data_IF_416391885997
#
_entry.id   IF_416391885997
#
_cell.length_a   1.000
_cell.length_b   1.000
_cell.length_c   1.000
_cell.angle_alpha   90.00
_cell.angle_beta   90.00
_cell.angle_gamma   90.00
#
_symmetry.space_group_name_H-M   'P 1'
#
loop_
_entity.id
_entity.type
_entity.pdbx_description
1 polymer ?
#
# COMPACT_ATOMS: atom_id res chain seq x y z
N UNK A 1 -71.69 -2.02 -23.60
CA UNK A 1 -71.90 -2.73 -24.62
C UNK A 1 -71.86 -1.89 -25.66
N UNK A 2 -71.27 -2.14 -26.71
CA UNK A 2 -69.81 -2.99 -26.75
C UNK A 2 -69.41 -2.71 -28.52
N UNK A 3 -67.68 -2.83 -28.08
CA UNK A 3 -66.71 -2.70 -29.26
C UNK A 3 -66.99 -2.46 -30.86
N UNK A 4 -66.27 -1.42 -31.25
CA UNK A 4 -65.29 -1.80 -32.85
C UNK A 4 -65.81 -1.51 -33.88
N UNK A 5 -65.19 -1.73 -35.31
CA UNK A 5 -63.65 -2.32 -35.22
C UNK A 5 -63.61 -0.67 -36.40
N UNK A 6 -62.20 -0.47 -36.45
CA UNK A 6 -61.76 0.28 -38.02
C UNK A 6 -60.55 0.27 -37.75
N UNK A 7 -59.47 -0.97 -37.87
CA UNK A 7 -58.07 -1.22 -37.92
C UNK A 7 -57.51 -0.32 -39.79
N UNK A 8 -57.07 0.18 -39.55
CA UNK A 8 -55.81 1.02 -40.54
C UNK A 8 -54.49 1.30 -39.83
N UNK A 9 -53.55 -0.14 -40.56
CA UNK A 9 -52.23 -0.07 -39.95
C UNK A 9 -51.19 0.00 -41.62
N UNK A 10 -50.82 1.60 -41.34
CA UNK A 10 -49.81 1.80 -42.60
C UNK A 10 -48.44 1.26 -42.08
N UNK A 11 -48.00 -0.24 -42.81
CA UNK A 11 -46.96 0.10 -42.39
C UNK A 11 -45.50 0.92 -43.01
N UNK A 12 -44.69 1.68 -42.58
CA UNK A 12 -44.21 2.50 -43.10
C UNK A 12 -42.79 1.40 -42.92
N UNK A 13 -42.32 0.69 -44.49
CA UNK A 13 -41.14 0.43 -45.30
C UNK A 13 -40.20 1.06 -44.90
N UNK A 14 -39.17 1.00 -43.97
CA UNK A 14 -37.19 1.20 -43.38
C UNK A 14 -36.67 1.01 -44.88
N UNK A 15 -36.07 1.90 -45.49
CA UNK A 15 -35.11 1.27 -47.21
C UNK A 15 -33.99 1.20 -45.90
N UNK A 16 -33.15 -0.06 -46.45
CA UNK A 16 -32.09 -0.69 -45.97
C UNK A 16 -31.43 0.35 -46.89
N UNK A 17 -30.45 0.77 -45.70
CA UNK A 17 -28.99 1.50 -46.61
C UNK A 17 -27.84 0.61 -45.89
N UNK A 18 -27.34 -0.02 -46.91
CA UNK A 18 -26.02 -1.21 -47.57
C UNK A 18 -24.96 -0.22 -46.80
N UNK A 19 -25.03 -0.99 -45.28
CA UNK A 19 -23.74 -1.05 -44.33
C UNK A 19 -22.77 -1.93 -44.86
N UNK A 20 -21.66 -1.49 -44.77
CA UNK A 20 -20.42 -2.44 -45.71
C UNK A 20 -20.03 -3.61 -44.70
N UNK A 21 -20.03 -4.54 -45.42
CA UNK A 21 -20.45 -6.03 -44.95
C UNK A 21 -19.00 -6.53 -43.60
N UNK A 22 -19.08 -5.80 -42.34
CA UNK A 22 -17.84 -6.19 -41.31
C UNK A 22 -17.97 -7.86 -41.00
N UNK A 23 -17.83 -8.25 -42.61
CA UNK A 23 -17.76 -9.67 -42.33
C UNK A 23 -15.92 -10.00 -42.27
N UNK A 24 -15.55 -10.57 -41.20
CA UNK A 24 -13.86 -11.37 -41.08
C UNK A 24 -12.42 -10.11 -40.81
N UNK A 25 -12.95 -9.03 -39.83
CA UNK A 25 -11.72 -8.46 -38.68
C UNK A 25 -11.71 -9.28 -37.71
N UNK A 26 -10.20 -10.03 -37.87
CA UNK A 26 -9.51 -10.66 -36.95
C UNK A 26 -9.78 -9.88 -35.43
N UNK A 27 -10.57 -10.85 -34.56
CA UNK A 27 -10.97 -10.34 -32.55
C UNK A 27 -9.71 -9.99 -32.07
N UNK A 28 -8.68 -10.35 -32.61
CA UNK A 28 -7.23 -9.17 -31.76
C UNK A 28 -7.35 -8.17 -32.24
N UNK A 29 -7.84 -7.84 -33.91
CA UNK A 29 -7.75 -6.27 -34.37
C UNK A 29 -8.96 -5.10 -34.07
N UNK A 30 -9.92 -6.32 -33.65
CA UNK A 30 -11.35 -5.62 -32.96
C UNK A 30 -11.10 -5.42 -31.50
N UNK A 31 -9.84 -6.34 -30.87
CA UNK A 31 -9.91 -5.75 -29.03
C UNK A 31 -8.92 -4.62 -29.28
N UNK A 32 -8.09 -4.98 -30.01
CA UNK A 32 -6.82 -3.62 -30.49
C UNK A 32 -7.81 -2.44 -30.68
N UNK A 33 -8.63 -2.32 -32.05
CA UNK A 33 -9.62 -1.15 -31.99
C UNK A 33 -10.14 -0.40 -30.94
N UNK A 34 -10.37 -1.33 -30.40
CA UNK A 34 -11.60 -0.69 -28.93
C UNK A 34 -10.85 -0.69 -27.90
N UNK A 35 -9.50 -1.08 -27.46
CA UNK A 35 -8.65 -0.65 -26.76
C UNK A 35 -7.58 1.05 -27.00
N UNK A 36 -7.38 0.94 -27.76
CA UNK A 36 -7.10 2.23 -28.98
C UNK A 36 -7.84 3.64 -28.64
N UNK A 37 -8.81 3.04 -28.94
CA UNK A 37 -10.58 4.32 -28.56
C UNK A 37 -10.55 4.46 -27.78
N UNK A 38 -10.61 3.73 -26.54
CA UNK A 38 -10.60 3.77 -25.35
C UNK A 38 -9.71 4.44 -24.89
N UNK A 39 -8.59 4.27 -24.90
CA UNK A 39 -7.34 5.20 -24.75
C UNK A 39 -7.49 6.53 -25.19
N UNK A 40 -7.73 6.76 -26.41
CA UNK A 40 -7.17 7.88 -27.51
C UNK A 40 -8.27 8.68 -26.83
N UNK A 41 -9.46 7.78 -26.96
CA UNK A 41 -11.25 9.07 -26.60
C UNK A 41 -10.87 9.49 -25.36
N UNK A 42 -9.70 9.33 -24.06
CA UNK A 42 -9.54 10.20 -23.14
C UNK A 42 -9.25 11.53 -23.15
N UNK A 43 -9.84 12.15 -22.54
CA UNK A 43 -10.23 13.67 -22.66
C UNK A 43 -8.59 14.43 -22.84
N UNK A 44 -7.13 13.84 -21.55
CA UNK A 44 -6.14 14.65 -21.75
C UNK A 44 -5.53 14.03 -23.07
N UNK A 45 -5.53 13.04 -22.86
CA UNK A 45 -4.98 12.50 -24.31
C UNK A 45 -5.07 13.52 -26.07
N UNK A 46 -6.29 13.88 -25.82
CA UNK A 46 -6.92 14.55 -27.35
C UNK A 46 -6.45 16.39 -26.61
N UNK A 47 -6.59 16.58 -25.87
CA UNK A 47 -6.17 17.97 -25.16
C UNK A 47 -4.41 18.38 -25.42
N UNK A 48 -3.85 16.98 -25.19
CA UNK A 48 -2.16 16.74 -25.37
C UNK A 48 -1.78 16.94 -26.72
N UNK A 49 -2.32 16.12 -27.59
CA UNK A 49 -2.04 16.17 -29.02
C UNK A 49 -2.47 17.28 -29.70
N UNK A 50 -3.84 18.14 -29.38
CA UNK A 50 -3.97 19.06 -30.10
C UNK A 50 -3.10 19.92 -29.74
N UNK A 51 -2.70 20.58 -28.23
CA UNK A 51 -1.61 21.05 -27.74
C UNK A 51 -0.15 20.60 -28.69
N UNK A 52 0.48 20.07 -28.56
CA UNK A 52 1.46 19.73 -29.67
C UNK A 52 1.32 19.59 -30.97
N UNK A 53 0.26 19.51 -31.52
CA UNK A 53 -0.32 19.43 -32.98
C UNK A 53 0.18 21.11 -33.35
N UNK A 54 -0.17 21.60 -32.28
CA UNK A 54 -0.11 23.42 -32.43
C UNK A 54 1.34 24.06 -32.70
N UNK A 55 1.70 23.38 -31.28
CA UNK A 55 2.90 24.22 -31.08
C UNK A 55 3.89 23.74 -31.22
N UNK A 56 4.08 22.16 -31.63
CA UNK A 56 5.47 20.80 -32.24
C UNK A 56 6.07 20.79 -30.88
N UNK A 57 7.21 21.53 -30.85
CA UNK A 57 8.21 20.73 -29.67
C UNK A 57 7.76 22.01 -28.58
N UNK A 58 7.23 20.73 -27.31
CA UNK A 58 6.95 21.67 -26.32
C UNK A 58 7.28 21.21 -24.26
N UNK A 59 8.02 21.68 -23.70
CA UNK A 59 8.31 21.20 -22.49
C UNK A 59 7.04 21.05 -21.43
N UNK A 60 7.53 20.34 -20.62
CA UNK A 60 6.96 19.94 -19.75
C UNK A 60 5.76 21.19 -19.51
N UNK A 61 6.30 22.19 -18.48
CA UNK A 61 5.99 23.44 -17.78
C UNK A 61 5.08 23.86 -18.68
N UNK A 62 5.17 23.94 -19.85
CA UNK A 62 4.53 24.80 -21.41
C UNK A 62 3.44 24.30 -21.60
N UNK A 63 3.40 23.09 -21.18
CA UNK A 63 2.39 21.71 -21.83
C UNK A 63 1.06 22.00 -20.80
N UNK A 64 1.85 22.09 -19.37
CA UNK A 64 0.63 22.06 -18.59
C UNK A 64 0.06 23.11 -18.55
N UNK A 65 0.44 24.36 -19.33
CA UNK A 65 0.10 25.75 -19.38
C UNK A 65 -1.16 25.33 -20.42
N UNK A 66 -0.73 25.23 -21.45
CA UNK A 66 -0.86 25.45 -22.74
C UNK A 66 -2.55 24.04 -22.71
N UNK A 67 -2.70 22.99 -21.74
CA UNK A 67 -3.85 22.00 -21.45
C UNK A 67 -4.50 22.77 -19.96
N UNK A 68 -5.55 23.54 -20.02
CA UNK A 68 -5.92 24.22 -19.00
C UNK A 68 -6.92 22.94 -18.18
N UNK A 69 -6.78 22.91 -17.14
CA UNK A 69 -7.32 22.10 -15.71
C UNK A 69 -6.44 21.20 -15.94
N UNK A 70 -5.66 20.57 -16.37
CA UNK A 70 -4.69 19.46 -16.25
C UNK A 70 -3.73 19.38 -14.48
N UNK A 71 -4.15 18.50 -13.69
CA UNK A 71 -2.74 18.58 -12.81
C UNK A 71 -1.61 17.62 -13.49
N UNK A 72 -0.56 18.54 -12.84
CA UNK A 72 1.09 17.97 -12.95
C UNK A 72 1.11 16.55 -12.84
N UNK A 73 0.52 15.70 -12.16
CA UNK A 73 0.51 14.00 -12.03
C UNK A 73 0.07 13.55 -13.07
N UNK A 74 -1.06 14.13 -13.50
CA UNK A 74 -2.53 13.58 -14.84
C UNK A 74 -1.28 13.48 -16.63
N UNK A 75 -0.90 15.13 -15.86
CA UNK A 75 -0.39 15.40 -17.43
C UNK A 75 1.14 14.32 -17.73
N UNK A 76 1.77 14.24 -16.75
CA UNK A 76 2.97 13.71 -16.27
C UNK A 76 2.20 11.61 -17.39
N UNK A 77 0.74 11.03 -16.52
CA UNK A 77 0.74 9.86 -16.42
C UNK A 77 0.60 9.97 -18.25
N UNK A 78 -0.52 10.69 -18.61
CA UNK A 78 -0.79 10.85 -20.22
C UNK A 78 0.11 10.99 -20.81
N UNK A 79 1.65 11.50 -20.56
CA UNK A 79 2.86 11.80 -21.68
C UNK A 79 3.68 10.62 -21.70
N UNK A 80 3.52 9.67 -20.36
CA UNK A 80 4.33 8.07 -20.38
C UNK A 80 3.25 7.53 -20.86
N UNK A 81 1.86 7.72 -20.92
CA UNK A 81 1.40 6.60 -21.78
C UNK A 81 1.15 6.61 -23.06
N UNK A 82 1.32 8.19 -23.80
CA UNK A 82 1.25 8.52 -24.70
C UNK A 82 2.77 8.37 -25.65
N UNK A 83 3.75 8.23 -24.80
CA UNK A 83 5.21 7.81 -25.09
C UNK A 83 5.40 6.25 -25.42
N UNK A 84 4.48 5.54 -24.12
CA UNK A 84 4.40 4.01 -24.57
C UNK A 84 3.54 3.57 -25.81
N UNK A 85 2.89 4.09 -26.15
CA UNK A 85 1.87 3.97 -27.12
C UNK A 85 2.47 4.68 -28.58
N UNK A 86 3.40 5.33 -28.57
CA UNK A 86 4.27 5.87 -29.41
C UNK A 86 3.50 6.77 -30.24
N UNK A 87 2.96 7.80 -29.61
CA UNK A 87 2.19 8.96 -29.96
C UNK A 87 3.42 10.22 -29.38
N UNK A 88 4.01 10.21 -28.83
CA UNK A 88 4.76 10.70 -28.27
C UNK A 88 6.48 10.69 -28.37
N UNK A 89 6.98 11.55 -28.67
CA UNK A 89 8.62 11.69 -29.00
C UNK A 89 8.98 12.23 -27.33
N UNK A 90 9.97 12.00 -26.11
CA UNK A 90 10.32 12.60 -25.16
C UNK A 90 11.92 12.68 -25.01
N UNK A 91 12.25 13.61 -24.95
CA UNK A 91 13.90 14.05 -25.40
C UNK A 91 14.33 14.73 -24.14
N UNK A 92 15.38 14.11 -23.79
CA UNK A 92 15.56 14.78 -22.26
C UNK A 92 17.30 15.27 -22.51
N UNK A 93 17.52 16.58 -22.23
CA UNK A 93 18.62 17.42 -22.54
C UNK A 93 19.49 17.37 -20.78
N UNK A 94 20.39 16.75 -20.83
CA UNK A 94 21.36 16.82 -19.56
C UNK A 94 21.97 18.15 -19.47
N UNK A 95 21.05 18.99 -19.10
CA UNK A 95 21.58 20.74 -18.72
C UNK A 95 21.20 20.75 -17.11
N UNK A 96 21.51 21.72 -16.29
CA UNK A 96 21.24 22.34 -15.04
C UNK A 96 20.41 23.51 -14.80
N UNK A 97 19.31 23.69 -14.68
CA UNK A 97 18.09 22.47 -14.64
C UNK A 97 18.16 21.04 -15.82
N UNK A 98 17.97 20.07 -15.59
CA UNK A 98 17.24 19.50 -16.82
C UNK A 98 15.76 19.68 -17.70
N UNK A 99 16.02 19.70 -18.43
CA UNK A 99 14.89 20.40 -19.35
C UNK A 99 14.62 19.14 -20.14
N UNK A 100 13.37 18.68 -20.46
CA UNK A 100 12.46 17.21 -21.35
C UNK A 100 11.50 18.32 -22.15
N UNK A 101 11.76 18.02 -23.24
CA UNK A 101 10.28 18.40 -24.83
C UNK A 101 9.93 17.27 -25.15
N UNK A 102 8.64 17.83 -25.56
CA UNK A 102 7.90 16.36 -25.94
C UNK A 102 7.39 16.75 -27.38
N UNK A 103 7.49 15.95 -28.37
CA UNK A 103 6.94 16.14 -29.80
C UNK A 103 6.17 14.94 -30.36
N UNK A 104 5.05 15.45 -31.16
CA UNK A 104 4.32 14.00 -31.65
C UNK A 104 5.18 13.25 -32.51
N UNK A 105 5.26 11.79 -32.38
CA UNK A 105 5.52 11.40 -33.91
C UNK A 105 4.64 11.25 -34.87
N UNK A 106 4.63 10.91 -35.79
CA UNK A 106 4.35 10.82 -37.64
C UNK A 106 2.98 10.17 -37.22
N UNK A 107 2.55 8.70 -36.50
CA UNK A 107 1.26 8.44 -35.82
C UNK A 107 0.93 9.41 -34.84
N UNK A 108 1.41 10.01 -33.69
CA UNK A 108 0.69 11.06 -33.05
C UNK A 108 -0.14 11.69 -34.10
N UNK A 109 0.94 12.37 -35.17
CA UNK A 109 0.04 13.66 -36.06
C UNK A 109 -1.20 12.79 -36.98
N UNK A 110 -0.91 11.68 -37.14
CA UNK A 110 -1.84 11.05 -38.16
C UNK A 110 -3.09 10.69 -37.60
N UNK A 111 -2.82 10.50 -36.32
CA UNK A 111 -3.94 10.23 -35.33
C UNK A 111 -4.99 11.67 -35.16
N UNK A 112 -3.92 12.54 -34.82
CA UNK A 112 -5.09 13.81 -34.61
C UNK A 112 -5.70 14.26 -35.79
N UNK A 113 -5.17 14.10 -37.32
CA UNK A 113 -6.04 14.19 -38.40
C UNK A 113 -7.01 13.54 -38.37
N UNK A 114 -7.13 12.46 -37.98
CA UNK A 114 -8.13 11.50 -38.05
C UNK A 114 -9.19 12.03 -37.52
N UNK A 115 -8.67 12.58 -35.81
CA UNK A 115 -9.91 12.78 -35.03
C UNK A 115 -10.20 14.58 -35.46
N UNK A 116 -9.75 15.26 -36.79
CA UNK A 116 -10.44 16.65 -37.56
C UNK A 116 -11.80 16.60 -37.17
N UNK A 117 -12.15 15.07 -38.61
CA UNK A 117 -13.36 14.84 -38.88
C UNK A 117 -14.67 14.92 -37.98
N UNK A 118 -14.48 14.42 -36.76
CA UNK A 118 -14.91 14.42 -35.23
C UNK A 118 -16.05 15.69 -35.02
N UNK A 119 -14.42 16.70 -34.86
CA UNK A 119 -14.38 18.07 -34.64
C UNK A 119 -14.96 18.80 -35.37
N UNK A 120 -14.68 18.70 -36.51
CA UNK A 120 -16.33 19.61 -37.75
C UNK A 120 -16.95 19.14 -37.55
N UNK A 121 -17.57 17.73 -37.28
CA UNK A 121 -19.13 17.55 -37.07
C UNK A 121 -19.29 18.06 -36.31
N UNK A 122 -18.82 18.53 -34.62
CA UNK A 122 -19.04 18.44 -33.22
C UNK A 122 -19.62 20.47 -33.93
N UNK A 123 -18.50 20.82 -34.46
CA UNK A 123 -18.41 22.55 -34.65
C UNK A 123 -19.96 22.92 -35.42
N UNK A 124 -20.29 21.85 -36.69
CA UNK A 124 -21.43 22.06 -37.72
C UNK A 124 -22.33 21.60 -36.65
N UNK A 125 -22.90 20.79 -35.60
CA UNK A 125 -24.06 20.60 -35.13
C UNK A 125 -24.05 20.60 -33.70
N UNK A 126 -23.40 22.00 -33.26
CA UNK A 126 -23.45 21.90 -32.03
C UNK A 126 -24.53 22.73 -31.63
N UNK A 127 -24.89 23.84 -32.56
CA UNK A 127 -26.61 24.37 -32.01
C UNK A 127 -27.53 23.44 -31.55
N UNK A 128 -27.64 22.18 -32.30
CA UNK A 128 -28.24 20.71 -32.56
C UNK A 128 -28.73 20.13 -31.82
N UNK A 129 -27.20 19.81 -31.25
CA UNK A 129 -26.63 18.85 -29.69
C UNK A 129 -26.97 20.03 -28.71
N UNK A 130 -27.18 21.37 -28.43
CA UNK A 130 -27.96 21.79 -27.51
C UNK A 130 -28.84 22.26 -27.56
N UNK A 131 -29.67 22.29 -28.45
CA UNK A 131 -30.87 22.29 -28.50
C UNK A 131 -31.56 21.33 -28.33
N UNK A 132 -31.18 20.19 -28.70
CA UNK A 132 -31.71 18.53 -28.12
C UNK A 132 -31.38 18.53 -26.65
N UNK A 133 -30.59 19.21 -25.87
CA UNK A 133 -30.09 19.24 -24.57
C UNK A 133 -31.17 20.07 -23.78
N UNK A 134 -31.56 21.42 -24.00
CA UNK A 134 -31.93 22.13 -23.92
C UNK A 134 -33.42 21.38 -23.92
N UNK A 135 -34.21 20.81 -24.91
CA UNK A 135 -35.05 19.80 -25.27
C UNK A 135 -35.76 18.74 -24.03
N UNK A 136 -34.40 18.44 -24.09
CA UNK A 136 -34.37 16.98 -22.97
C UNK A 136 -34.82 17.81 -21.20
N UNK A 137 -33.93 18.87 -20.93
CA UNK A 137 -33.89 19.67 -19.73
C UNK A 137 -35.18 20.02 -19.37
N UNK A 138 -36.17 20.68 -20.27
CA UNK A 138 -37.63 20.99 -20.55
C UNK A 138 -38.38 20.20 -20.43
N UNK A 139 -38.31 18.38 -21.22
CA UNK A 139 -39.31 17.38 -20.86
C UNK A 139 -38.79 17.08 -19.62
N UNK A 140 -37.58 16.78 -19.28
CA UNK A 140 -37.69 16.36 -17.42
C UNK A 140 -38.27 17.29 -16.75
N UNK A 141 -37.81 18.79 -16.36
CA UNK A 141 -38.71 19.81 -15.74
C UNK A 141 -40.32 19.98 -16.16
N UNK A 142 -41.07 19.41 -17.39
CA UNK A 142 -42.13 19.30 -17.26
C UNK A 142 -42.89 17.98 -16.80
N UNK A 143 -41.88 17.15 -16.94
CA UNK A 143 -42.11 15.36 -16.41
C UNK A 143 -42.48 15.82 -14.71
N UNK A 144 -41.53 16.80 -14.04
CA UNK A 144 -41.60 16.78 -12.41
C UNK A 144 -42.64 18.01 -12.21
N UNK A 145 -42.69 18.65 -13.29
CA UNK A 145 -43.93 19.35 -12.44
C UNK A 145 -45.68 19.33 -12.76
N UNK A 146 -45.60 18.29 -13.91
CA UNK A 146 -47.42 18.32 -14.45
C UNK A 146 -47.74 16.93 -13.55
N UNK A 147 -47.16 16.37 -12.80
CA UNK A 147 -47.88 14.77 -12.28
C UNK A 147 -48.37 15.70 -11.18
N UNK A 148 -49.60 16.10 -10.86
CA UNK A 148 -50.68 15.46 -10.22
C UNK A 148 -49.91 14.40 -8.79
N UNK A 149 -49.55 14.73 -7.64
CA UNK A 149 -48.39 14.17 -6.81
C UNK A 149 -49.43 12.63 -6.25
N UNK A 150 -49.60 11.81 -7.33
CA UNK A 150 -49.95 10.02 -6.44
C UNK A 150 -48.46 10.06 -5.80
N UNK A 151 -49.40 10.18 -4.42
CA UNK A 151 -48.89 9.47 -3.11
C UNK A 151 -47.74 8.52 -3.17
N UNK A 152 -46.76 8.33 -3.08
CA UNK A 152 -46.13 6.76 -3.26
C UNK A 152 -46.73 5.98 -2.31
N UNK A 153 -47.20 4.78 -3.01
CA UNK A 153 -48.16 3.47 -1.94
C UNK A 153 -46.59 3.20 -1.02
N UNK A 154 -47.23 2.62 -0.18
CA UNK A 154 -46.42 2.21 1.36
C UNK A 154 -45.62 0.84 0.60
N UNK A 155 -46.60 0.01 -0.28
CA UNK A 155 -45.81 -0.90 -0.63
C UNK A 155 -44.67 -0.64 -1.53
N UNK A 156 -45.02 0.13 -2.74
CA UNK A 156 -44.06 0.78 -3.41
C UNK A 156 -42.80 1.07 -2.18
N UNK A 157 -42.75 1.88 -1.52
CA UNK A 157 -41.72 2.52 -0.68
C UNK A 157 -40.98 1.13 0.33
N UNK A 158 -41.80 -0.12 0.51
CA UNK A 158 -40.96 -0.86 1.41
C UNK A 158 -40.55 -1.67 -0.07
N UNK A 159 -40.64 -2.08 -0.89
CA UNK A 159 -40.08 -2.41 -2.05
C UNK A 159 -38.69 -1.55 -2.17
N UNK A 160 -39.04 -0.70 -2.45
CA UNK A 160 -37.70 -0.02 -2.48
C UNK A 160 -36.71 0.26 -1.57
N UNK A 161 -36.63 0.38 0.04
CA UNK A 161 -36.04 -0.09 0.54
C UNK A 161 -35.42 -1.27 0.80
N UNK A 162 -36.58 -2.43 0.29
CA UNK A 162 -36.13 -3.75 0.62
C UNK A 162 -34.80 -3.96 -0.31
N UNK A 163 -34.93 -3.19 -1.68
CA UNK A 163 -33.99 -3.68 -2.36
C UNK A 163 -32.76 -2.84 -2.40
N UNK A 164 -32.51 -1.59 -1.72
CA UNK A 164 -31.56 -0.73 -0.91
C UNK A 164 -30.92 -1.65 0.07
N UNK A 165 -31.59 -1.90 0.52
CA UNK A 165 -31.46 -2.88 1.76
C UNK A 165 -30.30 -3.77 1.08
N UNK A 166 -31.12 -4.90 0.24
CA UNK A 166 -30.36 -5.63 -0.14
C UNK A 166 -29.03 -5.63 -0.83
N UNK A 167 -29.19 -4.52 -1.82
CA UNK A 167 -28.10 -3.99 -2.28
C UNK A 167 -26.76 -3.34 -1.44
N UNK A 168 -27.01 -2.98 -0.21
CA UNK A 168 -26.28 -1.89 0.68
C UNK A 168 -25.48 -3.61 1.25
N UNK A 169 -26.34 -4.23 1.50
CA UNK A 169 -25.67 -5.67 2.47
C UNK A 169 -25.08 -6.21 1.62
N UNK A 170 -24.99 -6.06 0.21
CA UNK A 170 -24.20 -7.08 -1.01
C UNK A 170 -22.82 -6.20 -0.85
N UNK A 171 -23.19 -5.05 -1.11
CA UNK A 171 -21.76 -4.04 -1.31
C UNK A 171 -20.69 -3.64 -0.58
N UNK A 172 -21.41 -3.87 1.08
CA UNK A 172 -21.08 -3.13 2.21
C UNK A 172 -19.98 -4.01 2.38
N UNK A 173 -19.38 -5.30 2.83
CA UNK A 173 -19.08 -5.87 2.84
C UNK A 173 -17.72 -6.35 1.88
N UNK A 174 -18.38 -6.08 0.69
CA UNK A 174 -16.98 -6.05 -0.20
C UNK A 174 -16.36 -4.72 -0.33
N UNK A 175 -16.83 -3.96 -0.02
CA UNK A 175 -15.82 -2.67 -0.40
C UNK A 175 -15.04 -2.53 1.38
N UNK A 176 -15.43 -3.11 2.49
CA UNK A 176 -14.42 -3.33 3.37
C UNK A 176 -13.42 -4.20 3.20
N UNK A 177 -13.92 -5.33 2.43
CA UNK A 177 -12.70 -6.59 2.47
C UNK A 177 -11.92 -5.64 1.31
N UNK A 178 -12.29 -5.16 0.50
CA UNK A 178 -11.63 -4.50 -0.56
C UNK A 178 -10.75 -3.17 0.21
N UNK A 179 -10.83 -2.78 1.22
CA UNK A 179 -10.01 -1.57 1.83
C UNK A 179 -9.01 -2.64 2.76
N UNK A 180 -9.13 -3.17 3.95
CA UNK A 180 -8.58 -4.17 3.93
C UNK A 180 -7.35 -4.66 3.55
N UNK A 181 -8.21 -5.36 2.01
CA UNK A 181 -6.78 -5.86 1.32
C UNK A 181 -5.62 -4.61 0.97
N UNK A 182 -6.05 -3.54 0.68
CA UNK A 182 -5.30 -2.41 -0.27
C UNK A 182 -4.67 -1.87 1.43
N UNK A 183 -5.04 -1.92 2.53
CA UNK A 183 -4.03 -1.49 4.29
C UNK A 183 -3.06 -2.89 3.78
N UNK A 184 -3.43 -4.01 4.05
CA UNK A 184 -2.27 -5.05 3.95
C UNK A 184 -1.39 -4.87 2.67
N UNK A 185 -1.32 -4.45 1.82
CA UNK A 185 -0.77 -4.33 0.65
C UNK A 185 0.06 -3.40 1.02
N UNK A 186 -0.26 -2.34 1.67
CA UNK A 186 0.06 -1.12 1.94
C UNK A 186 1.62 -2.06 3.34
N UNK A 187 1.00 -2.43 4.37
CA UNK A 187 2.11 -2.58 4.97
C UNK A 187 2.41 -3.92 4.85
N UNK A 188 2.28 -4.51 3.54
CA UNK A 188 3.16 -5.64 2.85
C UNK A 188 4.52 -5.11 2.12
N UNK A 189 3.97 -3.51 1.84
CA UNK A 189 5.44 -3.00 1.11
C UNK A 189 6.03 -2.16 2.08
N UNK A 190 5.51 -1.26 3.34
CA UNK A 190 6.28 -1.07 4.26
C UNK A 190 7.26 -2.29 4.72
N UNK A 191 6.72 -3.33 5.03
CA UNK A 191 8.04 -4.41 5.71
C UNK A 191 8.80 -4.22 4.71
N UNK A 192 8.86 -5.10 3.39
CA UNK A 192 9.73 -4.55 1.98
C UNK A 192 10.54 -4.11 2.36
N UNK A 193 10.07 -2.35 2.65
CA UNK A 193 11.37 -1.60 2.63
C UNK A 193 12.15 -1.83 3.56
N UNK A 194 11.68 -1.69 5.20
CA UNK A 194 12.52 -1.74 6.42
C UNK A 194 12.79 -3.06 5.68
N UNK A 195 12.87 -4.61 5.53
CA UNK A 195 13.36 -5.94 5.72
C UNK A 195 14.84 -5.17 4.07
N UNK A 196 14.25 -4.18 3.26
CA UNK A 196 15.49 -4.20 1.94
C UNK A 196 16.51 -3.00 3.34
N UNK A 197 16.05 -1.67 4.00
CA UNK A 197 16.97 -1.60 4.72
C UNK A 197 17.92 -2.05 5.75
N UNK A 198 17.02 -3.28 5.97
CA UNK A 198 18.35 -4.05 6.65
C UNK A 198 19.15 -4.76 5.86
N UNK A 199 19.05 -5.26 4.76
CA UNK A 199 19.94 -5.86 4.11
C UNK A 199 20.91 -4.24 3.56
N UNK A 200 20.52 -3.59 3.23
CA UNK A 200 21.66 -2.49 2.29
C UNK A 200 22.17 -1.99 4.11
N UNK A 201 22.00 -1.80 5.46
CA UNK A 201 22.56 -2.00 6.25
C UNK A 201 23.59 -2.93 6.55
N UNK A 202 23.37 -4.25 6.55
CA UNK A 202 23.91 -5.63 6.39
C UNK A 202 25.47 -5.69 5.26
N UNK A 203 24.70 -4.70 4.36
CA UNK A 203 26.17 -4.70 3.07
C UNK A 203 27.52 -3.60 3.56
N UNK A 204 26.04 -2.46 3.91
CA UNK A 204 27.40 -1.47 4.41
C UNK A 204 28.43 -1.99 5.61
N UNK A 205 28.31 -2.56 6.59
CA UNK A 205 28.47 -2.81 8.20
C UNK A 205 28.95 -3.92 8.39
N UNK A 206 28.44 -5.36 7.49
CA UNK A 206 28.67 -6.40 7.77
C UNK A 206 28.05 -7.29 8.54
N UNK A 207 26.90 -6.90 9.27
CA UNK A 207 26.47 -7.25 10.50
C UNK A 207 25.02 -6.77 10.46
N UNK A 208 24.15 -7.13 11.19
CA UNK A 208 22.60 -6.69 11.24
C UNK A 208 22.60 -5.86 12.41
N UNK A 209 21.51 -5.00 12.44
CA UNK A 209 21.79 -3.42 13.04
C UNK A 209 21.13 -3.64 13.99
N UNK A 210 21.79 -3.43 15.42
CA UNK A 210 22.14 -3.61 16.83
C UNK A 210 20.81 -3.35 17.48
N UNK A 211 20.25 -4.23 18.18
CA UNK A 211 19.73 -3.77 19.71
C UNK A 211 21.31 -2.98 20.34
N UNK A 212 20.52 -1.75 20.90
CA UNK A 212 21.62 -1.18 21.79
C UNK A 212 22.95 -0.52 21.64
N UNK A 213 22.69 0.05 21.10
CA UNK A 213 23.58 1.45 20.12
C UNK A 213 23.13 2.37 20.30
N UNK A 214 23.73 3.64 21.21
CA UNK A 214 23.46 4.74 21.73
C UNK A 214 22.37 4.54 22.84
N UNK A 215 22.27 5.67 23.08
CA UNK A 215 20.81 5.71 23.89
C UNK A 215 21.85 6.27 25.50
N UNK A 216 21.17 5.96 26.74
CA UNK A 216 21.92 6.38 28.39
C UNK A 216 21.79 4.84 28.81
N UNK A 217 22.89 4.37 29.18
CA UNK A 217 22.88 3.40 30.44
C UNK A 217 21.74 2.76 30.47
N UNK A 218 20.65 3.20 31.02
CA UNK A 218 19.23 2.39 31.12
C UNK A 218 18.57 2.51 29.70
N UNK A 219 18.95 3.28 28.90
CA UNK A 219 17.69 2.95 27.79
C UNK A 219 18.42 3.22 26.16
N UNK A 220 18.43 2.02 25.76
CA UNK A 220 19.07 1.39 24.14
C UNK A 220 18.44 2.10 23.58
N UNK A 221 18.84 2.44 22.38
CA UNK A 221 17.79 2.35 20.70
C UNK A 221 17.56 0.89 20.17
N UNK A 222 16.58 1.27 19.33
CA UNK A 222 16.26 -0.16 18.29
C UNK A 222 16.78 0.14 17.34
N UNK A 223 17.05 -0.86 16.68
CA UNK A 223 17.78 -0.98 15.18
C UNK A 223 17.01 -0.07 14.32
N UNK A 224 15.72 0.24 14.43
CA UNK A 224 14.89 1.31 13.42
C UNK A 224 15.89 2.75 13.50
N UNK A 225 16.47 3.06 14.55
CA UNK A 225 17.70 4.22 14.31
C UNK A 225 18.36 3.88 13.63
N UNK A 226 19.53 2.81 13.49
CA UNK A 226 20.04 2.36 12.50
C UNK A 226 20.07 2.23 11.05
N UNK A 227 18.77 2.05 11.24
CA UNK A 227 18.30 2.02 9.55
C UNK A 227 17.54 2.65 9.25
N UNK A 228 17.63 4.28 9.87
CA UNK A 228 17.05 5.83 8.76
C UNK A 228 17.73 6.03 8.24
N UNK A 229 18.61 6.07 7.93
CA UNK A 229 19.82 6.24 6.34
C UNK A 229 19.04 5.82 5.13
N UNK A 230 18.61 4.18 5.40
CA UNK A 230 18.24 3.13 4.30
C UNK A 230 16.47 3.13 4.28
N UNK A 231 15.67 4.10 4.78
CA UNK A 231 14.41 4.23 4.66
C UNK A 231 13.77 5.30 4.48
N UNK A 232 14.85 6.70 4.26
CA UNK A 232 14.65 8.26 3.36
C UNK A 232 14.51 9.12 4.52
N UNK A 233 14.96 8.71 6.02
CA UNK A 233 15.05 9.33 7.27
C UNK A 233 16.44 9.62 7.34
N UNK A 234 17.38 10.72 6.51
CA UNK A 234 18.59 10.99 7.01
C UNK A 234 19.13 11.90 8.00
N UNK A 235 17.90 12.75 7.68
CA UNK A 235 17.94 13.79 9.12
C UNK A 235 17.79 13.70 10.19
N UNK A 236 16.56 12.56 10.61
CA UNK A 236 16.83 12.50 11.70
C UNK A 236 17.90 11.97 12.15
N UNK A 237 18.65 10.82 11.49
CA UNK A 237 19.91 9.78 11.83
C UNK A 237 20.66 11.17 12.07
N UNK A 238 21.54 12.14 11.51
CA UNK A 238 22.35 13.02 11.33
C UNK A 238 22.36 14.20 12.58
N UNK A 239 20.53 14.66 13.17
CA UNK A 239 20.46 15.26 14.46
C UNK A 239 20.86 13.95 15.86
N UNK A 240 20.95 13.07 15.37
CA UNK A 240 20.83 11.69 16.39
C UNK A 240 22.60 11.38 16.54
N UNK A 241 23.14 11.36 15.45
CA UNK A 241 24.57 11.65 14.99
C UNK A 241 25.67 12.80 16.07
N UNK A 242 24.81 13.63 15.68
CA UNK A 242 25.43 15.12 16.36
C UNK A 242 25.40 15.28 17.76
N UNK A 243 24.29 14.34 18.46
CA UNK A 243 24.42 14.36 19.77
C UNK A 243 25.45 13.07 20.25
N UNK A 244 25.86 12.11 19.48
CA UNK A 244 26.67 11.09 19.86
C UNK A 244 25.54 10.27 20.06
N UNK A 245 24.74 10.06 19.29
CA UNK A 245 23.50 9.01 19.85
C UNK A 245 23.42 9.08 21.93
N UNK A 246 23.36 10.27 22.11
CA UNK A 246 22.83 10.35 24.11
C UNK A 246 21.66 11.13 23.99
N UNK A 247 20.34 11.05 23.36
CA UNK A 247 19.30 11.81 23.57
C UNK A 247 18.24 10.37 23.83
N UNK A 248 16.91 10.65 24.33
CA UNK A 248 16.00 9.90 24.40
C UNK A 248 14.85 9.89 23.84
N UNK A 249 14.18 8.98 23.37
CA UNK A 249 13.03 9.40 22.88
C UNK A 249 11.88 10.55 22.98
N UNK A 250 11.96 10.69 24.58
CA UNK A 250 10.83 11.04 25.22
C UNK A 250 11.83 13.28 25.54
N UNK A 251 13.31 12.78 24.75
CA UNK A 251 14.09 13.68 25.17
C UNK A 251 12.91 15.07 24.04
N UNK A 252 13.12 16.34 24.31
CA UNK A 252 12.80 17.57 23.29
C UNK A 252 13.97 17.55 21.98
N UNK A 253 13.78 16.51 21.51
CA UNK A 253 14.53 16.72 19.85
C UNK A 253 13.76 16.60 18.93
N UNK A 254 13.64 17.71 17.77
CA UNK A 254 13.69 17.24 16.24
C UNK A 254 13.45 15.65 15.56
N UNK A 255 14.20 15.02 16.29
CA UNK A 255 15.29 13.21 15.63
C UNK A 255 13.48 12.91 15.53
N UNK A 256 12.53 13.12 17.34
CA UNK A 256 11.89 11.96 17.49
C UNK A 256 10.51 12.80 17.34
N UNK A 257 10.55 13.87 16.87
CA UNK A 257 9.08 14.92 16.36
C UNK A 257 8.42 13.87 15.30
N UNK A 258 6.88 14.00 15.42
CA UNK A 258 6.38 13.24 14.16
C UNK A 258 6.21 11.81 13.70
N UNK A 259 5.25 11.20 13.14
CA UNK A 259 5.28 10.19 12.42
C UNK A 259 6.13 9.76 11.46
N UNK A 260 6.91 8.33 11.80
CA UNK A 260 7.25 7.80 10.49
C UNK A 260 6.21 7.22 9.53
N UNK A 261 6.16 7.59 8.54
CA UNK A 261 4.59 6.77 7.73
C UNK A 261 4.94 5.31 7.66
N UNK A 262 6.21 4.95 7.09
CA UNK A 262 6.97 4.04 6.56
C UNK A 262 6.56 2.68 8.02
N UNK A 263 6.53 3.35 9.54
CA UNK A 263 6.69 2.65 10.73
C UNK A 263 5.61 2.39 10.98
N UNK A 264 4.11 3.01 10.40
CA UNK A 264 3.14 2.94 10.67
C UNK A 264 1.79 1.39 10.09
N UNK A 265 1.59 1.20 10.25
CA UNK A 265 0.13 0.45 9.80
C UNK A 265 -0.70 1.16 9.57
N UNK A 266 -1.72 1.04 8.05
CA UNK A 266 -2.77 2.15 7.89
C UNK A 266 -4.31 1.40 8.81
N UNK A 267 -4.08 0.29 9.18
CA UNK A 267 -5.12 -0.42 10.45
C UNK A 267 -4.64 -0.36 11.34
N UNK A 268 -4.23 0.25 12.12
CA UNK A 268 -3.84 0.99 13.57
C UNK A 268 -4.11 2.17 13.45
N UNK A 269 -4.56 3.17 14.45
CA UNK A 269 -5.18 4.35 14.54
C UNK A 269 -3.58 4.79 15.78
N UNK A 270 -3.12 4.36 16.64
CA UNK A 270 -2.41 4.64 17.67
C UNK A 270 -1.16 4.78 17.25
N UNK A 271 -0.57 5.75 16.36
CA UNK A 271 0.14 6.30 15.99
C UNK A 271 1.32 6.68 16.97
N UNK A 272 0.95 7.84 17.50
CA UNK A 272 1.52 8.57 18.75
C UNK A 272 1.33 8.02 20.36
N UNK A 273 2.03 7.49 21.14
CA UNK A 273 1.93 7.41 22.30
C UNK A 273 1.15 8.59 23.33
N UNK A 274 0.18 8.76 24.15
CA UNK A 274 0.10 9.79 25.26
C UNK A 274 0.52 10.80 25.93
N UNK A 275 2.09 10.12 25.58
CA UNK A 275 3.01 10.92 25.91
C UNK A 275 3.43 11.94 25.07
N UNK A 276 2.79 11.83 23.67
CA UNK A 276 3.17 12.68 22.52
C UNK A 276 4.38 11.78 21.57
N UNK A 277 5.04 10.38 21.85
CA UNK A 277 5.69 10.31 21.72
C UNK A 277 5.41 9.29 20.32
N UNK A 278 6.19 9.12 19.15
CA UNK A 278 6.11 8.56 17.68
C UNK A 278 6.20 7.06 18.30
N UNK A 279 5.27 6.24 17.70
CA UNK A 279 5.16 4.97 17.89
C UNK A 279 5.36 4.05 16.65
N UNK A 280 5.82 2.61 16.46
CA UNK A 280 6.20 1.63 15.22
C UNK A 280 5.00 0.83 14.85
N UNK A 281 4.66 -0.02 14.08
CA UNK A 281 4.06 -1.22 14.03
C UNK A 281 4.74 -2.52 14.21
N UNK A 282 5.99 -1.96 13.13
CA UNK A 282 7.26 -3.31 12.77
C UNK A 282 8.62 -3.34 13.82
N UNK A 283 7.97 -4.36 14.42
CA UNK A 283 9.38 -5.41 15.22
C UNK A 283 9.84 -6.03 15.15
N UNK A 284 11.04 -6.41 15.73
CA UNK A 284 12.29 -7.37 15.08
C UNK A 284 12.03 -8.65 16.21
N UNK A 285 12.11 -9.57 15.43
CA UNK A 285 12.48 -10.78 15.96
C UNK A 285 13.41 -11.21 17.26
N UNK A 286 12.53 -11.48 18.38
CA UNK A 286 13.71 -11.73 19.27
C UNK A 286 14.38 -13.61 18.94
N UNK A 287 12.91 -14.38 18.72
CA UNK A 287 13.20 -15.95 18.21
C UNK A 287 12.15 -16.40 19.01
N UNK A 288 12.61 -17.29 19.02
CA UNK A 288 11.86 -18.90 20.56
C UNK A 288 12.37 -18.64 21.81
N UNK A 289 12.49 -17.79 22.50
CA UNK A 289 12.42 -17.08 23.98
C UNK A 289 12.23 -16.04 24.50
N UNK A 290 11.55 -16.19 25.84
CA UNK A 290 11.21 -15.28 26.40
C UNK A 290 12.34 -13.93 26.42
N UNK A 291 11.11 -12.35 26.27
CA UNK A 291 11.65 -11.15 26.10
C UNK A 291 12.31 -11.08 27.79
N UNK A 292 13.55 -10.87 27.89
CA UNK A 292 13.99 -10.56 29.29
C UNK A 292 15.00 -8.94 28.88
N UNK A 293 14.44 -8.22 29.82
CA UNK A 293 14.10 -6.76 29.78
C UNK A 293 15.36 -6.18 30.46
N UNK A 294 16.43 -7.69 31.01
CA UNK A 294 17.35 -6.77 31.72
C UNK A 294 18.44 -7.90 32.07
N UNK A 295 18.47 -9.23 31.53
CA UNK A 295 19.44 -10.75 31.74
C UNK A 295 20.03 -11.33 30.62
N UNK A 296 20.33 -10.30 29.60
CA UNK A 296 20.25 -11.04 27.94
C UNK A 296 22.04 -11.62 28.35
N UNK A 297 22.11 -12.30 29.28
CA UNK A 297 23.76 -12.64 29.05
C UNK A 297 23.55 -13.59 27.62
N UNK A 298 24.45 -13.68 26.17
CA UNK A 298 25.18 -14.32 26.02
C UNK A 298 24.28 -15.47 25.00
N UNK A 299 23.01 -15.85 24.68
CA UNK A 299 22.61 -17.04 24.25
C UNK A 299 21.21 -16.69 23.26
N UNK A 300 21.51 -16.02 22.43
CA UNK A 300 20.10 -15.06 21.41
C UNK A 300 19.81 -16.25 20.19
N UNK A 301 18.81 -17.18 20.50
CA UNK A 301 18.21 -17.67 19.41
C UNK A 301 17.75 -16.82 18.23
N UNK A 302 18.53 -15.45 18.12
CA UNK A 302 17.61 -14.33 17.79
C UNK A 302 18.46 -13.87 16.61
N UNK A 303 18.07 -13.04 15.64
CA UNK A 303 18.48 -12.41 14.24
C UNK A 303 19.08 -11.32 15.06
N UNK A 304 18.48 -10.94 15.72
CA UNK A 304 18.76 -9.39 16.97
C UNK A 304 19.00 -9.51 17.68
N UNK A 305 20.48 -9.94 18.40
CA UNK A 305 20.61 -10.48 19.61
C UNK A 305 20.77 -8.90 20.74
N UNK A 306 20.52 -8.75 21.93
CA UNK A 306 20.15 -7.72 22.57
C UNK A 306 21.33 -7.97 23.53
N UNK A 307 21.73 -6.93 24.30
CA UNK A 307 23.38 -6.96 25.12
C UNK A 307 23.32 -5.54 25.97
N UNK A 308 23.30 -5.53 27.62
CA UNK A 308 23.13 -5.19 28.34
C UNK A 308 24.04 -3.91 28.29
N UNK A 309 25.32 -4.06 28.13
CA UNK A 309 26.85 -3.01 28.42
C UNK A 309 27.17 -2.26 27.17
N UNK A 310 26.30 -1.90 26.54
CA UNK A 310 26.60 -0.89 25.15
C UNK A 310 27.50 -1.67 24.40
N UNK A 311 28.26 -2.50 24.28
CA UNK A 311 28.82 -3.67 23.41
C UNK A 311 27.53 -4.15 22.52
N UNK A 312 27.10 -3.57 21.42
CA UNK A 312 26.03 -3.76 20.88
C UNK A 312 26.24 -5.70 20.24
N UNK A 313 25.62 -6.35 20.69
CA UNK A 313 26.19 -8.01 19.96
C UNK A 313 25.45 -7.47 18.28
N UNK A 314 26.04 -8.27 17.86
CA UNK A 314 26.37 -8.09 16.28
C UNK A 314 25.96 -9.56 15.70
N UNK A 315 24.57 -9.86 15.29
CA UNK A 315 24.71 -11.23 14.17
C UNK A 315 24.70 -10.37 13.22
N UNK A 316 25.05 -11.45 11.81
CA UNK A 316 25.16 -11.20 11.11
C UNK A 316 24.54 -12.17 9.53
N UNK A 317 24.04 -12.67 9.21
CA UNK A 317 23.37 -12.93 7.92
C UNK A 317 23.49 -14.93 8.07
N UNK A 318 25.00 -14.73 8.15
CA UNK A 318 25.78 -15.81 8.10
C UNK A 318 25.94 -16.43 9.37
N UNK A 319 25.08 -16.03 10.66
CA UNK A 319 24.92 -16.52 12.07
C UNK A 319 23.25 -17.49 11.84
N UNK A 320 22.81 -16.87 10.80
CA UNK A 320 21.44 -17.78 10.48
C UNK A 320 21.40 -18.77 9.90
N UNK A 321 21.52 -20.50 10.66
CA UNK A 321 22.11 -21.60 10.37
C UNK A 321 20.83 -22.32 9.28
N UNK A 322 19.49 -21.93 9.72
CA UNK A 322 18.24 -22.60 9.40
C UNK A 322 17.76 -22.47 8.04
N UNK A 323 18.78 -20.71 7.37
CA UNK A 323 18.36 -20.29 6.22
C UNK A 323 17.79 -18.91 6.37
N UNK A 324 17.85 -17.64 5.59
CA UNK A 324 17.69 -17.03 5.76
C UNK A 324 15.74 -16.49 5.13
N UNK A 325 15.41 -17.59 4.46
CA UNK A 325 14.25 -18.24 3.44
C UNK A 325 13.59 -18.34 4.95
N UNK A 326 13.86 -18.98 5.63
CA UNK A 326 13.20 -20.02 6.84
C UNK A 326 13.35 -18.88 8.42
N UNK A 327 13.54 -17.96 8.31
CA UNK A 327 13.99 -17.45 9.66
C UNK A 327 13.06 -15.62 9.40
N UNK A 328 11.97 -15.89 10.12
CA UNK A 328 11.65 -13.94 9.99
C UNK A 328 12.23 -13.36 11.23
N UNK A 329 12.53 -11.98 10.48
CA UNK A 329 13.36 -11.08 10.57
C UNK A 329 12.60 -9.87 12.01
N UNK A 330 11.48 -9.35 11.00
CA UNK A 330 10.39 -8.87 11.20
C UNK A 330 8.91 -8.62 11.22
N UNK A 331 8.14 -8.28 12.11
CA UNK A 331 6.90 -8.77 11.95
C UNK A 331 6.17 -7.52 12.20
N UNK A 332 4.59 -7.44 11.65
CA UNK A 332 3.92 -6.48 12.49
C UNK A 332 3.41 -6.36 14.22
N UNK A 333 3.13 -5.68 15.03
CA UNK A 333 3.08 -5.49 15.88
C UNK A 333 2.14 -4.27 16.13
N UNK A 334 0.53 -4.53 16.66
CA UNK A 334 -0.42 -3.55 17.02
C UNK A 334 0.59 -2.70 18.12
N UNK A 335 0.50 -1.17 18.06
CA UNK A 335 1.07 -0.06 18.81
C UNK A 335 0.52 -0.26 19.98
N UNK A 336 1.16 -0.64 21.34
CA UNK A 336 0.84 -0.15 22.54
C UNK A 336 2.00 0.83 23.40
N UNK A 337 1.64 0.78 24.27
CA UNK A 337 2.13 2.29 25.00
C UNK A 337 3.37 2.19 25.80
N UNK A 338 4.07 1.08 26.04
CA UNK A 338 5.35 0.56 26.42
C UNK A 338 6.21 -0.29 25.87
N UNK A 339 5.74 -0.90 24.56
CA UNK A 339 6.42 -1.17 23.53
C UNK A 339 6.60 -1.12 22.15
N UNK A 340 6.29 0.14 22.05
CA UNK A 340 6.02 0.65 20.50
C UNK A 340 6.50 2.03 20.10
N UNK A 341 7.55 2.34 20.75
CA UNK A 341 8.65 3.63 20.54
C UNK A 341 9.17 3.11 19.29
N UNK A 342 9.48 3.82 18.37
CA UNK A 342 10.21 3.18 17.36
C UNK A 342 11.90 3.64 17.67
N UNK A 343 11.99 4.75 18.23
CA UNK A 343 13.51 4.84 19.32
C UNK A 343 13.94 4.23 20.06
N UNK A 344 13.11 2.91 20.53
CA UNK A 344 13.56 2.34 21.76
C UNK A 344 13.43 1.05 21.86
N UNK A 345 14.27 0.50 22.54
CA UNK A 345 14.90 -1.08 22.26
C UNK A 345 13.80 -2.17 22.63
N UNK A 346 12.42 -1.67 22.93
CA UNK A 346 11.62 -2.62 22.88
C UNK A 346 10.21 -2.77 22.28
N UNK A 347 10.85 -2.58 20.68
CA UNK A 347 10.49 -3.11 19.40
C UNK A 347 10.67 -4.35 18.80
N UNK A 348 10.38 -5.29 19.75
CA UNK A 348 10.74 -6.77 19.69
C UNK A 348 9.24 -7.54 19.57
N UNK A 349 9.47 -8.89 19.19
CA UNK A 349 8.36 -9.98 19.53
C UNK A 349 9.11 -11.11 19.31
N UNK A 350 8.02 -11.97 20.02
CA UNK A 350 8.59 -13.40 20.06
C UNK A 350 7.81 -14.98 19.54
N UNK A 351 8.23 -15.86 19.46
CA UNK A 351 7.64 -16.88 18.20
C UNK A 351 7.58 -18.16 19.09
N UNK A 352 6.40 -17.74 19.97
CA UNK A 352 6.08 -18.73 20.79
C UNK A 352 4.78 -18.57 21.22
N UNK A 353 3.44 -17.69 21.24
CA UNK A 353 2.76 -17.94 21.33
C UNK A 353 1.91 -17.18 19.78
N UNK A 354 1.05 -17.93 19.04
CA UNK A 354 0.82 -17.50 17.76
C UNK A 354 0.57 -16.26 17.38
N UNK A 355 0.04 -15.62 15.88
CA UNK A 355 0.07 -14.17 15.62
C UNK A 355 -1.50 -14.00 16.38
N UNK A 356 -1.29 -12.88 16.94
CA UNK A 356 -2.96 -12.00 17.23
C UNK A 356 -3.39 -12.74 18.70
N UNK A 357 -2.14 -13.21 19.22
CA UNK A 357 -2.11 -13.99 20.75
C UNK A 357 -1.96 -13.12 22.14
N UNK A 358 -2.54 -13.66 23.07
CA UNK A 358 -2.39 -12.62 24.17
C UNK A 358 -1.00 -12.23 24.51
N UNK A 359 -1.17 -11.31 24.48
CA UNK A 359 0.87 -10.35 25.47
C UNK A 359 0.37 -10.60 27.00
N UNK A 360 1.86 -11.01 27.70
CA UNK A 360 1.98 -11.31 28.87
C UNK A 360 2.94 -10.16 29.62
N UNK A 361 2.95 -9.38 30.37
CA UNK A 361 4.34 -8.86 31.20
C UNK A 361 3.99 -9.06 32.56
N UNK A 362 5.15 -9.34 33.10
CA UNK A 362 5.06 -10.08 34.54
C UNK A 362 5.95 -8.68 35.17
N UNK A 363 5.15 -7.66 35.83
CA UNK A 363 5.13 -6.96 36.41
C UNK A 363 5.92 -7.32 37.94
N UNK A 364 7.11 -7.03 37.86
CA UNK A 364 7.59 -6.81 39.05
C UNK A 364 8.23 -5.87 40.03
N UNK A 365 8.11 -5.48 40.95
CA UNK A 365 8.91 -4.13 41.63
C UNK A 365 10.17 -4.20 41.37
N UNK A 366 11.04 -4.85 40.43
CA UNK A 366 12.09 -4.96 39.92
C UNK A 366 12.18 -4.64 38.71
N UNK A 367 12.08 -3.84 37.60
CA UNK A 367 11.98 -3.73 36.39
C UNK A 367 13.29 -4.91 35.70
N UNK A 368 14.32 -5.48 36.57
CA UNK A 368 15.16 -6.25 36.00
C UNK A 368 14.42 -7.66 36.08
N UNK A 369 13.74 -8.02 36.38
CA UNK A 369 13.15 -9.07 36.17
C UNK A 369 11.62 -9.25 34.87
N UNK A 370 11.76 -8.44 34.59
CA UNK A 370 10.65 -8.13 33.31
C UNK A 370 10.77 -9.25 32.24
N UNK A 371 10.26 -10.39 32.29
CA UNK A 371 10.08 -11.11 31.16
C UNK A 371 8.67 -10.89 30.54
N UNK A 372 8.75 -10.36 29.39
CA UNK A 372 7.68 -10.17 28.43
C UNK A 372 7.46 -11.20 27.41
N UNK A 373 5.63 -11.71 26.81
CA UNK A 373 5.55 -12.81 26.10
C UNK A 373 5.03 -11.88 25.44
N UNK A 374 5.38 -11.59 24.04
CA UNK A 374 4.65 -10.46 22.97
C UNK A 374 5.27 -11.17 21.86
N UNK A 375 3.80 -11.52 20.77
CA UNK A 375 3.64 -12.16 20.06
C UNK A 375 3.27 -11.19 19.31
N UNK A 376 3.23 -11.00 17.96
CA UNK A 376 3.55 -10.61 16.51
C UNK A 376 1.79 -10.44 16.65
N UNK A 377 1.34 -8.75 16.38
CA UNK A 377 -0.43 -8.73 16.10
C UNK A 377 -0.33 -7.50 15.27
N UNK A 378 -1.57 -7.77 14.52
CA UNK A 378 -2.04 -7.07 13.51
C UNK A 378 -3.89 -7.09 13.58
N UNK A 379 -4.20 -5.68 13.10
CA UNK A 379 -5.57 -5.83 12.98
C UNK A 379 -6.68 -5.84 11.41
N UNK A 380 -5.28 -7.00 10.32
CA UNK A 380 -5.40 -7.61 9.81
C UNK A 380 -6.13 -8.85 10.12
N UNK A 381 -7.17 -9.60 9.64
CA UNK A 381 -7.99 -9.93 9.73
C UNK A 381 -6.96 -12.06 9.55
N UNK A 382 -6.88 -12.72 10.71
CA UNK A 382 -6.34 -14.02 10.43
C UNK A 382 -4.96 -14.60 10.36
N UNK A 383 -4.24 -12.80 10.81
CA UNK A 383 -2.77 -13.57 10.84
C UNK A 383 -1.94 -11.99 11.06
N UNK A 384 -0.64 -12.33 10.53
CA UNK A 384 0.28 -10.67 10.25
C UNK A 384 1.05 -11.00 9.40
N UNK A 385 1.68 -9.90 9.19
CA UNK A 385 2.78 -10.17 7.84
C UNK A 385 3.99 -9.81 8.69
N UNK A 386 4.65 -10.73 7.61
CA UNK A 386 6.19 -11.06 8.29
C UNK A 386 7.66 -11.20 6.96
N UNK A 387 8.28 -9.97 7.27
CA UNK A 387 9.60 -9.90 6.51
C UNK A 387 10.44 -10.93 7.10
N UNK A 388 10.67 -12.11 6.02
CA UNK A 388 12.17 -12.95 6.21
C UNK A 388 12.98 -12.43 5.80
N UNK A 389 14.83 -13.33 6.16
CA UNK A 389 15.57 -12.80 6.50
C UNK A 389 16.22 -12.83 5.04
N UNK A 390 15.99 -13.19 3.96
CA UNK A 390 16.04 -13.04 2.48
C UNK A 390 15.32 -11.83 1.62
N UNK A 391 14.71 -11.48 2.57
CA UNK A 391 14.04 -10.29 1.40
C UNK A 391 12.58 -10.34 1.54
N UNK A 392 12.16 -11.57 1.68
CA UNK A 392 10.90 -11.77 1.01
C UNK A 392 9.61 -11.10 2.38
N UNK A 393 8.29 -11.16 1.88
CA UNK A 393 7.46 -10.72 2.64
C UNK A 393 6.19 -11.75 2.73
N UNK A 394 6.28 -12.51 3.83
CA UNK A 394 4.75 -13.31 3.83
C UNK A 394 3.57 -12.93 4.84
N UNK A 395 2.66 -13.21 5.15
CA UNK A 395 1.32 -13.57 5.88
C UNK A 395 1.61 -14.36 6.21
N UNK A 396 1.64 -14.41 7.84
CA UNK A 396 1.39 -15.93 8.71
C UNK A 396 0.16 -16.17 8.90
N UNK A 397 -0.34 -16.87 9.09
CA UNK A 397 -1.80 -17.19 10.13
C UNK A 397 -2.02 -17.09 11.97
N UNK A 398 -2.72 -16.47 12.16
CA UNK A 398 -3.16 -17.15 13.76
C UNK A 398 -2.86 -18.53 13.97
N UNK A 399 -3.48 -19.75 13.02
CA UNK A 399 -3.27 -20.89 13.23
C UNK A 399 -2.21 -21.86 12.53
N UNK A 400 -0.82 -21.39 12.72
CA UNK A 400 0.30 -21.58 12.72
C UNK A 400 0.38 -22.58 13.35
N UNK A 401 1.13 -23.64 13.30
CA UNK A 401 1.40 -24.56 14.60
C UNK A 401 2.58 -23.99 15.85
N UNK A 402 2.19 -23.97 16.82
CA UNK A 402 3.04 -23.47 17.74
C UNK A 402 3.41 -24.18 18.82
N UNK A 403 3.21 -26.08 18.23
CA UNK A 403 3.68 -26.63 19.07
C UNK A 403 3.42 -27.05 20.59
N UNK A 404 4.81 -27.44 21.58
CA UNK A 404 4.31 -27.42 22.78
C UNK A 404 4.24 -26.40 23.83
N UNK A 405 3.35 -25.41 23.65
CA UNK A 405 3.25 -24.50 24.56
C UNK A 405 3.45 -24.71 26.35
N UNK A 406 3.72 -25.91 26.61
CA UNK A 406 4.27 -26.23 28.07
C UNK A 406 5.31 -26.09 28.22
N UNK A 407 6.24 -26.45 27.22
CA UNK A 407 7.81 -25.80 27.94
C UNK A 407 7.98 -24.51 27.86
N UNK A 408 8.49 -24.19 29.18
CA UNK A 408 8.84 -22.53 29.54
C UNK A 408 10.12 -22.17 28.90
N UNK A 409 9.82 -20.88 27.87
CA UNK A 409 10.82 -20.49 27.01
C UNK A 409 12.08 -19.84 27.54
N UNK A 410 12.20 -20.13 28.54
CA UNK A 410 14.22 -19.90 29.39
C UNK A 410 14.71 -21.42 29.26
N UNK A 411 14.14 -22.29 29.12
CA UNK A 411 14.74 -23.52 29.36
C UNK A 411 15.39 -23.72 27.56
N UNK A 412 14.54 -23.09 27.03
CA UNK A 412 14.78 -23.17 25.40
C UNK A 412 16.16 -22.36 24.95
N UNK A 413 17.30 -23.28 25.05
CA UNK A 413 18.72 -22.95 24.75
C UNK A 413 19.64 -23.10 23.58
N UNK A 414 18.85 -23.90 23.06
CA UNK A 414 19.96 -25.09 21.75
C UNK A 414 18.78 -26.29 21.30
N UNK A 415 19.13 -26.29 19.63
CA UNK A 415 18.10 -27.88 19.61
C UNK A 415 16.71 -26.96 19.01
N UNK A 416 15.99 -28.25 18.16
CA UNK A 416 14.54 -27.87 17.70
C UNK A 416 13.78 -27.44 18.24
N UNK A 417 13.17 -26.13 18.01
CA UNK A 417 12.45 -25.26 18.92
C UNK A 417 11.01 -26.30 19.34
N UNK A 418 10.83 -26.14 20.37
CA UNK A 418 9.43 -26.69 21.04
C UNK A 418 8.29 -26.08 20.57
N UNK A 419 8.36 -24.42 20.15
CA UNK A 419 6.69 -24.27 19.84
C UNK A 419 6.51 -24.22 17.68
N UNK A 420 6.99 -25.38 17.79
CA UNK A 420 6.59 -25.96 16.40
C UNK A 420 7.42 -25.47 15.13
N UNK A 421 6.48 -25.32 14.25
CA UNK A 421 6.62 -24.16 13.26
C UNK A 421 7.04 -23.32 13.00
N UNK A 422 6.42 -22.41 14.12
CA UNK A 422 5.94 -21.17 14.37
C UNK A 422 7.47 -20.74 15.09
N UNK A 423 7.83 -21.15 16.34
CA UNK A 423 9.22 -21.04 17.24
C UNK A 423 10.66 -21.17 16.22
N UNK A 424 10.41 -22.28 15.22
CA UNK A 424 11.37 -22.51 14.57
C UNK A 424 11.52 -21.20 13.87
N UNK A 425 10.72 -21.13 12.81
CA UNK A 425 10.48 -19.64 11.90
C UNK A 425 11.05 -18.45 12.52
N UNK A 426 10.88 -18.26 14.01
CA UNK A 426 11.44 -17.08 14.48
C UNK A 426 13.46 -17.12 14.86
N UNK A 427 13.38 -18.50 15.32
CA UNK A 427 14.76 -19.09 15.81
C UNK A 427 15.44 -18.92 14.27
N UNK A 428 17.73 -18.42 14.63
CA UNK A 428 17.98 -18.61 14.02
C UNK A 428 18.77 -19.79 13.43
N UNK A 429 18.33 -20.66 14.43
CA UNK A 429 18.88 -22.43 14.58
C UNK A 429 17.84 -23.06 15.44
N UNK A 430 16.46 -22.93 14.81
CA UNK A 430 15.20 -23.20 15.77
C UNK A 430 15.26 -25.09 14.69
N UNK A 431 15.84 -25.29 13.64
CA UNK A 431 15.39 -26.04 12.93
C UNK A 431 14.88 -26.35 11.67
N UNK A 432 15.36 -27.15 10.28
CA UNK A 432 14.67 -27.00 9.07
C UNK A 432 13.30 -26.79 8.99
N UNK A 433 12.36 -25.94 8.59
CA UNK A 433 10.94 -26.09 8.41
C UNK A 433 10.52 -26.71 6.84
N UNK A 434 10.16 -27.64 6.69
CA UNK A 434 10.13 -28.57 5.70
C UNK A 434 8.87 -28.25 5.70
N UNK A 435 7.89 -27.65 5.54
CA UNK A 435 6.08 -27.19 5.45
C UNK A 435 6.34 -25.99 4.83
N UNK A 436 5.46 -26.05 3.68
CA UNK A 436 5.20 -24.53 2.94
C UNK A 436 4.08 -23.83 3.62
N UNK A 437 3.95 -22.86 4.11
CA UNK A 437 2.85 -22.03 4.91
C UNK A 437 1.99 -21.04 4.21
#
# INVERSE_FOLDING_TARGET
MEMADRKTTSSSQRTEKNSPEWSDIDPAVTALVNDIMARVADKWTLLVLEALDENGVVRFKELSRLVEGISQKMLTQTLRQMECDGLVTRTIYPEVPPRVEYELTPLGSSLGEAFCGVWKWAETHCAEIEAARKRFAAKHESIVSSRTRAGFTLVELLVVIAIIGVLVSLLLPAVQQAREAARRMQCTNNMKQLVLATHNYHDTFGTLPPFGMGGTVTYDYSPHVMLLPFFEQQARYDILAETGFNIEPWDSSPAWDGVIDALVCPSDANNISPDGIATTNYCFSEGDRLMEYYNSAANTRSAFPVHRSHQSAKAAFRDVTDGLSNTIVMSERCASWSFSYWGFNVCRFQTILPPNGPSCSYNTSNPAAEANLMPPTSYHPGGVVCGMGDGAVRFVTDTVDTGDLSVLAKDVTSGPSPYGVWGALGSINGGEVNQQF
#
